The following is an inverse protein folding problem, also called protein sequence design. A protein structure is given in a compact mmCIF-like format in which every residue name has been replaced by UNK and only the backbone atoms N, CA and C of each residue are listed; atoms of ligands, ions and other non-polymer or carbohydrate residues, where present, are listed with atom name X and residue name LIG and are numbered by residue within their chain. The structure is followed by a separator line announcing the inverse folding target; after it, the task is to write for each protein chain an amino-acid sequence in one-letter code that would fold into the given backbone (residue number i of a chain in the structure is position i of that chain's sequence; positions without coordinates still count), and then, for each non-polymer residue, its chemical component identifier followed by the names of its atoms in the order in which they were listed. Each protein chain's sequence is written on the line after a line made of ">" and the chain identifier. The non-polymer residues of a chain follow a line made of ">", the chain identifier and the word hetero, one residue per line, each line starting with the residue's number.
data_IF_248600479232
#
_entry.id   IF_248600479232
#
_cell.length_a   1.000
_cell.length_b   1.000
_cell.length_c   1.000
_cell.angle_alpha   90.00
_cell.angle_beta   90.00
_cell.angle_gamma   90.00
#
_symmetry.space_group_name_H-M   'P 1'
#
loop_
_entity.id
_entity.type
_entity.pdbx_description
1 polymer ?
#
# COMPACT_ATOMS: atom_id res chain seq x y z
N UNK A 1 8.78 -0.34 19.38
CA UNK A 1 7.93 0.47 17.76
C UNK A 1 8.10 1.48 17.39
N UNK A 2 8.13 2.24 16.54
CA UNK A 2 7.67 3.77 16.35
C UNK A 2 6.38 4.48 17.09
N UNK A 3 6.00 5.15 17.47
CA UNK A 3 4.77 5.99 17.73
C UNK A 3 4.14 6.16 16.34
N UNK A 4 2.97 6.04 16.44
CA UNK A 4 1.76 5.38 15.34
C UNK A 4 1.19 6.81 14.61
N UNK A 5 1.38 7.37 13.92
CA UNK A 5 -0.29 8.21 13.47
C UNK A 5 -1.68 7.59 13.52
N UNK A 6 -2.64 8.53 13.73
CA UNK A 6 -4.18 8.01 13.82
C UNK A 6 -4.32 7.86 12.35
N UNK A 7 -5.40 6.87 12.09
CA UNK A 7 -5.79 7.17 10.64
C UNK A 7 -6.58 8.15 10.14
N UNK A 8 -6.97 9.38 10.71
CA UNK A 8 -7.39 10.40 10.53
C UNK A 8 -6.04 11.32 9.94
N UNK A 9 -4.82 11.22 10.14
CA UNK A 9 -3.55 12.01 10.32
C UNK A 9 -2.89 11.32 9.37
N UNK A 10 -2.44 10.25 9.07
CA UNK A 10 -2.29 9.45 7.68
C UNK A 10 -3.38 9.91 6.74
N UNK A 11 -4.09 10.11 6.69
CA UNK A 11 -5.49 10.57 5.50
C UNK A 11 -4.86 12.22 5.35
N UNK A 12 -4.70 12.93 6.35
CA UNK A 12 -4.37 14.43 6.22
C UNK A 12 -3.35 14.34 5.70
N UNK A 13 -1.97 13.56 5.68
CA UNK A 13 -0.92 13.72 4.86
C UNK A 13 -1.42 12.55 3.46
N UNK A 14 -1.56 11.65 3.85
CA UNK A 14 -1.83 11.67 2.16
C UNK A 14 -2.54 12.89 1.09
N UNK A 15 -3.69 13.53 1.67
CA UNK A 15 -3.83 15.06 0.45
C UNK A 15 -2.78 15.69 0.33
N UNK A 16 -1.50 15.57 1.52
CA UNK A 16 -0.55 16.98 0.95
C UNK A 16 0.58 15.98 -0.07
N UNK A 17 0.67 15.02 0.15
CA UNK A 17 1.87 13.69 -0.43
C UNK A 17 1.13 13.41 -1.96
N UNK A 18 -0.49 14.09 -1.89
CA UNK A 18 -0.62 13.73 -3.72
C UNK A 18 -1.33 14.94 -3.91
N UNK A 19 -0.74 15.78 -4.32
CA UNK A 19 -1.40 16.96 -5.05
C UNK A 19 -2.13 16.92 -5.84
N UNK A 20 -2.98 18.17 -6.14
CA UNK A 20 -4.20 18.06 -7.69
C UNK A 20 -3.21 17.69 -8.35
N UNK A 21 -4.07 17.21 -9.58
CA UNK A 21 -3.45 16.50 -11.20
C UNK A 21 -2.49 15.59 -10.70
N UNK A 22 -2.08 14.87 -9.66
CA UNK A 22 -1.61 13.35 -9.06
C UNK A 22 -2.69 12.01 -10.44
N UNK A 23 -1.75 11.35 -10.77
CA UNK A 23 -2.04 10.37 -11.18
C UNK A 23 -3.41 9.52 -10.53
N UNK A 24 -5.01 9.32 -11.02
CA UNK A 24 -5.32 8.10 -10.01
C UNK A 24 -5.94 8.98 -8.37
N UNK A 25 -5.68 10.20 -8.60
CA UNK A 25 -5.10 10.97 -6.91
C UNK A 25 -6.45 10.49 -6.06
N UNK A 26 -7.85 10.33 -6.51
CA UNK A 26 -8.85 9.73 -5.67
C UNK A 26 -8.99 8.42 -5.73
N UNK A 27 -7.89 7.23 -5.67
CA UNK A 27 -7.83 6.24 -5.45
C UNK A 27 -6.56 6.32 -4.26
N UNK A 28 -5.42 7.16 -4.28
CA UNK A 28 -4.49 7.82 -3.55
C UNK A 28 -4.71 8.58 -2.17
N UNK A 29 -6.45 9.35 -2.38
CA UNK A 29 -6.55 10.34 -1.48
C UNK A 29 -7.57 10.15 -0.25
N UNK A 30 -8.68 9.08 -0.32
CA UNK A 30 -9.94 8.86 0.07
C UNK A 30 -9.55 7.82 1.44
N UNK A 31 -10.08 7.92 2.62
CA UNK A 31 -10.28 7.79 3.80
C UNK A 31 -9.82 5.71 3.54
N UNK A 32 -10.03 5.29 2.06
CA UNK A 32 -9.83 3.69 1.85
C UNK A 32 -7.79 3.31 1.66
N UNK A 33 -7.55 4.88 1.16
CA UNK A 33 -5.78 4.33 0.90
C UNK A 33 -5.92 5.00 2.42
N UNK A 34 -6.07 5.69 3.30
CA UNK A 34 -5.38 5.86 4.60
C UNK A 34 -5.68 4.69 5.17
N UNK A 35 -6.63 4.46 5.47
CA UNK A 35 -6.94 2.60 5.78
C UNK A 35 -5.73 1.80 5.85
N UNK A 36 -5.52 1.86 4.41
CA UNK A 36 -4.65 0.50 3.74
C UNK A 36 -3.73 1.10 4.14
N UNK A 37 -2.90 2.73 3.79
CA UNK A 37 -1.20 2.57 4.53
C UNK A 37 -1.25 2.94 5.94
N UNK A 38 -2.42 2.68 6.81
CA UNK A 38 -2.47 2.70 7.96
C UNK A 38 -2.07 1.71 8.50
N UNK A 39 -2.78 0.81 8.02
CA UNK A 39 -2.58 -0.96 8.32
C UNK A 39 -1.07 -1.30 7.87
N UNK A 40 -1.24 -0.84 6.95
CA UNK A 40 0.23 -1.48 6.54
C UNK A 40 1.25 -1.13 7.22
N UNK A 41 1.62 -0.11 7.78
CA UNK A 41 2.56 0.45 8.80
C UNK A 41 2.50 -0.16 10.16
N UNK A 42 0.51 -0.22 10.83
CA UNK A 42 0.48 -1.08 11.67
C UNK A 42 0.87 -2.56 11.70
N UNK A 43 1.08 -3.21 10.70
CA UNK A 43 1.63 -4.63 10.68
C UNK A 43 3.19 -4.50 10.16
N UNK A 44 3.89 -3.47 9.99
CA UNK A 44 4.84 -3.72 9.71
C UNK A 44 5.30 -3.80 8.39
N UNK A 45 4.53 -3.46 7.26
CA UNK A 45 4.54 -4.42 5.74
C UNK A 45 5.03 -3.25 5.12
N UNK A 46 6.37 -3.10 5.20
CA UNK A 46 7.55 -2.39 4.68
C UNK A 46 8.12 -2.62 4.06
N UNK A 47 8.96 -3.00 2.95
CA UNK A 47 10.31 -2.66 1.96
C UNK A 47 10.77 -3.33 2.88
N UNK A 48 11.93 -4.74 3.25
CA UNK A 48 12.94 -5.31 3.86
C UNK A 48 12.35 -5.74 5.09
N UNK A 49 11.41 -5.36 5.49
CA UNK A 49 10.37 -6.05 6.85
C UNK A 49 10.39 -7.27 6.89
N UNK A 50 10.04 -7.85 5.63
CA UNK A 50 9.94 -9.36 5.83
C UNK A 50 7.97 -9.55 5.64
N UNK A 51 7.36 -8.54 6.63
CA UNK A 51 5.66 -8.29 6.46
C UNK A 51 5.30 -7.73 5.52
N UNK A 52 4.22 -8.64 5.06
CA UNK A 52 3.37 -8.31 3.61
C UNK A 52 1.71 -8.18 3.56
N UNK A 53 1.75 -6.70 3.44
CA UNK A 53 -0.22 -6.63 3.44
C UNK A 53 -1.27 -7.58 2.70
N UNK A 54 -1.88 -7.81 2.78
CA UNK A 54 -3.20 -7.99 2.03
C UNK A 54 -4.04 -7.53 2.42
N UNK A 55 -5.39 -7.45 1.28
CA UNK A 55 -6.50 -6.51 1.63
C UNK A 55 -7.49 -7.37 2.90
N UNK A 56 -7.54 -8.51 3.08
CA UNK A 56 -7.76 -9.04 4.26
C UNK A 56 -7.59 -8.03 5.88
N UNK A 57 -6.71 -7.76 5.62
CA UNK A 57 -5.97 -6.84 6.73
C UNK A 57 -6.42 -5.43 7.15
N UNK A 58 -6.82 -5.06 6.02
CA UNK A 58 -7.55 -3.52 5.90
C UNK A 58 -9.11 -4.08 5.99
N UNK A 59 -9.36 -4.46 5.47
CA UNK A 59 -11.18 -4.68 5.40
C UNK A 59 -11.15 -5.55 6.96
N UNK A 60 -10.37 -6.10 7.77
CA UNK A 60 -10.90 -7.03 8.77
C UNK A 60 -10.70 -6.08 10.02
N UNK A 61 -9.72 -4.77 9.45
CA UNK A 61 -9.06 -3.94 10.84
C UNK A 61 -10.49 -3.33 11.65
N UNK A 62 -10.39 -3.16 12.75
CA UNK A 62 -11.32 -2.27 13.92
C UNK A 62 -10.97 -1.19 14.05
N UNK A 63 -11.93 -0.84 15.07
CA UNK A 63 -11.33 0.27 15.72
C UNK A 63 -11.07 0.04 16.98
N UNK A 64 -11.48 -0.66 17.54
CA UNK A 64 -10.54 -1.18 18.72
C UNK A 64 -9.00 -1.91 18.72
N UNK A 65 -8.82 -3.01 17.48
CA UNK A 65 -7.49 -3.55 17.05
C UNK A 65 -7.00 -2.19 17.13
N UNK A 66 -7.04 -1.03 16.09
CA UNK A 66 -6.32 0.12 15.37
C UNK A 66 -5.83 1.36 16.81
N UNK A 67 -6.58 1.06 18.04
CA UNK A 67 -5.44 1.75 18.71
C UNK A 67 -4.81 0.84 19.91
N UNK A 68 -4.48 -0.72 19.59
CA UNK A 68 -3.74 -0.64 20.35
C UNK A 68 -2.35 -1.12 19.27
N UNK A 69 -1.38 0.03 19.79
CA UNK A 69 -0.19 0.57 19.34
C UNK A 69 1.09 -0.38 19.36
N UNK A 70 0.93 -1.70 20.75
CA UNK A 70 2.07 -2.24 20.98
C UNK A 70 2.41 -3.12 19.98
N UNK A 71 3.71 -3.66 20.12
CA UNK A 71 4.47 -4.43 19.38
C UNK A 71 3.44 -5.72 19.12
N UNK A 72 3.93 -6.21 20.31
CA UNK A 72 2.56 -7.38 20.32
C UNK A 72 1.67 -7.64 19.86
N UNK A 73 0.39 -6.66 20.07
CA UNK A 73 -0.71 -6.80 19.82
C UNK A 73 -0.79 -6.59 17.88
N UNK A 74 0.23 -5.79 17.62
CA UNK A 74 0.30 -5.40 15.90
C UNK A 74 0.92 -6.62 15.41
N UNK A 75 1.60 -7.27 16.27
CA UNK A 75 2.35 -8.73 15.64
C UNK A 75 1.55 -9.60 15.75
N UNK A 76 0.72 -9.68 16.76
CA UNK A 76 -0.30 -10.97 16.97
C UNK A 76 -1.49 -10.71 15.56
N UNK A 77 -1.82 -9.02 15.30
CA UNK A 77 -2.91 -8.82 14.56
C UNK A 77 -2.54 -9.31 12.99
N UNK A 78 -1.17 -8.60 12.37
CA UNK A 78 -0.48 -9.39 11.29
C UNK A 78 -0.42 -10.45 10.63
N UNK A 79 -0.78 -11.72 11.86
CA UNK A 79 -0.91 -13.04 11.61
C UNK A 79 -1.81 -13.87 11.61
N UNK A 80 -2.87 -13.10 12.71
CA UNK A 80 -3.92 -14.20 13.59
C UNK A 80 -5.16 -13.55 12.31
N UNK A 81 -5.33 -12.53 11.68
CA UNK A 81 -6.13 -12.14 11.13
C UNK A 81 -6.40 -13.00 9.91
N UNK A 82 -5.23 -13.45 9.18
CA UNK A 82 -4.55 -14.36 8.30
C UNK A 82 -5.27 -15.97 8.03
N UNK A 83 -5.56 -16.15 9.74
CA UNK A 83 -5.79 -17.61 9.55
C UNK A 83 -7.76 -18.01 9.39
N UNK A 84 -8.25 -19.08 8.74
CA UNK A 84 -9.57 -19.02 8.23
C UNK A 84 -10.24 -19.20 9.65
N UNK A 85 -11.26 -18.24 9.62
CA UNK A 85 -12.38 -18.25 10.51
C UNK A 85 -12.19 -17.24 11.47
N UNK A 86 -10.95 -16.53 11.39
CA UNK A 86 -10.41 -15.13 12.59
C UNK A 86 -11.32 -14.46 13.20
N UNK A 87 -11.64 -13.37 14.06
CA UNK A 87 -12.59 -12.74 13.99
C UNK A 87 -11.42 -12.17 14.68
N UNK A 88 -11.47 -10.42 14.64
CA UNK A 88 -11.07 -9.33 15.03
C UNK A 88 -12.03 -8.60 15.65
N UNK A 89 -11.57 -8.59 17.23
CA UNK A 89 -12.65 -8.03 18.11
C UNK A 89 -13.21 -6.46 17.81
N UNK A 90 -14.63 -6.44 18.00
CA UNK A 90 -14.90 -4.96 17.45
C UNK A 90 -15.79 -4.55 16.40
N UNK A 91 -15.50 -2.98 16.27
CA UNK A 91 -16.52 -2.84 15.04
C UNK A 91 -15.41 -2.27 13.76
N UNK A 92 -15.34 -3.39 12.96
CA UNK A 92 -14.78 -3.42 11.57
C UNK A 92 -15.72 -2.01 10.80
N UNK A 93 -14.11 -1.27 10.05
CA UNK A 93 -14.49 -0.55 9.24
C UNK A 93 -15.32 -0.27 8.22
N UNK A 94 -14.55 -1.73 7.62
CA UNK A 94 -15.36 -2.18 6.39
C UNK A 94 -15.99 -3.52 6.39
N UNK A 95 -16.52 -3.56 5.16
CA UNK A 95 -17.59 -4.82 5.03
C UNK A 95 -16.45 -5.42 3.87
N UNK A 96 -16.60 -7.01 4.17
CA UNK A 96 -16.21 -7.83 3.12
C UNK A 96 -16.06 -7.65 1.50
N UNK A 97 -17.26 -6.79 1.12
CA UNK A 97 -17.11 -6.76 -0.73
C UNK A 97 -16.16 -5.21 -0.58
N UNK A 98 -15.84 -4.85 0.35
CA UNK A 98 -14.43 -3.57 0.23
C UNK A 98 -13.51 -4.37 -0.35
N UNK A 99 -12.41 -5.60 -0.18
CA UNK A 99 -11.44 -6.04 -0.56
C UNK A 99 -11.37 -6.06 -1.77
N UNK A 100 -12.34 -5.91 -2.92
CA UNK A 100 -12.22 -5.32 -4.64
C UNK A 100 -11.58 -4.12 -4.46
N UNK A 101 -12.30 -2.77 -4.01
CA UNK A 101 -11.91 -1.73 -3.95
C UNK A 101 -10.14 -1.24 -3.43
N UNK A 102 -9.62 -2.08 -2.23
CA UNK A 102 -8.71 -1.90 -1.93
C UNK A 102 -7.47 -2.63 -2.86
N UNK A 103 -7.96 -3.93 -3.68
CA UNK A 103 -7.39 -4.53 -4.19
C UNK A 103 -6.48 -3.95 -5.47
N UNK A 104 -7.66 -3.60 -6.33
CA UNK A 104 -7.73 -2.71 -7.99
C UNK A 104 -7.48 -1.27 -7.52
N UNK A 105 -8.40 -0.60 -7.19
CA UNK A 105 -8.23 0.73 -7.09
C UNK A 105 -7.03 1.25 -6.10
N UNK A 106 -7.42 1.07 -5.38
CA UNK A 106 -6.32 1.40 -3.99
C UNK A 106 -4.82 1.02 -4.06
N UNK A 107 -4.48 0.02 -4.37
CA UNK A 107 -3.42 -0.94 -4.39
C UNK A 107 -2.86 -0.89 -5.62
N UNK A 108 -3.47 -1.56 -6.38
CA UNK A 108 -2.86 -1.94 -7.92
C UNK A 108 -2.64 -0.65 -8.94
N UNK A 109 -4.20 0.25 -8.88
CA UNK A 109 -4.13 1.26 -9.93
C UNK A 109 -3.37 2.39 -9.17
N UNK A 110 -3.63 2.44 -7.97
CA UNK A 110 -3.22 4.06 -6.98
C UNK A 110 -1.68 3.60 -6.57
N UNK A 111 -1.42 2.94 -5.89
CA UNK A 111 0.10 2.86 -4.60
C UNK A 111 1.09 2.20 -5.84
N UNK A 112 0.77 1.24 -6.04
CA UNK A 112 1.88 0.39 -6.96
C UNK A 112 1.85 1.27 -8.41
N UNK A 113 1.06 1.36 -9.06
CA UNK A 113 1.23 2.08 -10.09
C UNK A 113 2.06 3.45 -9.97
N UNK A 114 2.15 3.92 -9.10
CA UNK A 114 3.45 5.23 -8.77
C UNK A 114 4.34 4.34 -7.84
N UNK A 115 4.74 3.46 -7.72
CA UNK A 115 5.53 3.01 -7.26
C UNK A 115 5.95 3.33 -5.55
N UNK A 116 4.95 3.68 -4.80
CA UNK A 116 4.48 3.83 -3.49
C UNK A 116 4.30 2.42 -2.66
N UNK A 117 4.53 1.35 -3.39
CA UNK A 117 3.80 0.21 -3.16
C UNK A 117 4.53 -1.12 -3.79
N UNK A 118 5.30 -1.87 -2.91
CA UNK A 118 5.82 -2.77 -3.69
C UNK A 118 4.64 -4.36 -3.90
N UNK A 119 4.80 -5.10 -5.08
CA UNK A 119 4.06 -6.18 -5.24
C UNK A 119 4.93 -7.45 -5.21
N UNK A 120 4.86 -8.43 -4.76
CA UNK A 120 5.14 -9.72 -4.97
C UNK A 120 4.59 -10.36 -6.56
N UNK A 121 5.22 -10.72 -6.71
CA UNK A 121 5.05 -11.50 -8.44
C UNK A 121 4.87 -12.94 -8.09
N UNK A 122 5.69 -13.51 -7.23
CA UNK A 122 5.92 -15.02 -7.04
C UNK A 122 4.99 -15.81 -7.08
N UNK A 123 3.80 -14.77 -6.82
CA UNK A 123 2.57 -15.63 -6.10
C UNK A 123 1.22 -15.48 -7.34
N UNK A 124 0.59 -16.58 -7.54
CA UNK A 124 -0.40 -16.84 -8.75
C UNK A 124 -1.31 -15.64 -8.43
N UNK A 125 -2.16 -15.22 -9.70
CA UNK A 125 -2.98 -14.05 -9.94
C UNK A 125 -4.34 -14.71 -8.67
N UNK A 126 -4.74 -15.35 -8.58
CA UNK A 126 -5.59 -16.29 -7.78
C UNK A 126 -5.13 -16.74 -6.64
N UNK A 127 -3.86 -16.26 -5.77
CA UNK A 127 -3.27 -16.43 -4.51
C UNK A 127 -4.31 -15.34 -3.32
N UNK A 128 -4.81 -16.29 -2.71
CA UNK A 128 -5.20 -15.18 -1.51
C UNK A 128 -4.07 -14.33 -0.38
N UNK A 129 -2.86 -15.07 -1.04
CA UNK A 129 -1.74 -14.90 0.74
C UNK A 129 -1.47 -13.44 0.71
N UNK A 130 -0.98 -12.17 1.33
CA UNK A 130 -0.75 -10.72 1.29
C UNK A 130 0.54 -10.84 0.11
N UNK A 131 0.71 -9.88 -0.06
CA UNK A 131 1.68 -9.39 -1.55
C UNK A 131 2.27 -8.05 -1.56
N UNK A 132 1.83 -7.15 -0.58
CA UNK A 132 2.05 -5.70 -0.65
C UNK A 132 3.14 -5.05 0.55
N UNK A 133 3.70 -4.77 -0.20
CA UNK A 133 4.67 -3.87 1.07
C UNK A 133 5.20 -2.11 0.48
N UNK A 134 4.82 -1.55 1.82
CA UNK A 134 4.93 -0.20 1.86
C UNK A 134 6.94 0.03 1.22
N UNK A 135 7.07 0.91 0.18
CA UNK A 135 8.25 1.35 -0.17
C UNK A 135 8.50 2.37 0.92
N UNK A 136 10.20 1.55 1.69
CA UNK A 136 10.39 2.63 2.73
C UNK A 136 10.57 3.99 2.58
N UNK A 137 11.05 4.60 1.26
CA UNK A 137 10.82 6.13 1.48
C UNK A 137 9.41 6.30 1.57
N UNK A 138 8.39 6.02 1.10
CA UNK A 138 6.89 6.47 1.45
C UNK A 138 6.89 6.17 2.69
N UNK A 139 7.00 5.06 3.20
CA UNK A 139 6.65 4.92 4.78
C UNK A 139 7.18 5.99 5.21
N UNK A 140 8.27 6.27 5.81
CA UNK A 140 9.00 7.08 6.15
C UNK A 140 8.41 8.77 6.00
N UNK A 141 7.09 8.79 5.19
CA UNK A 141 6.38 9.97 5.16
C UNK A 141 5.57 10.10 6.39
N UNK A 142 5.49 8.95 6.79
CA UNK A 142 4.44 8.85 7.95
C UNK A 142 4.93 8.79 9.45
N UNK A 143 6.36 9.16 9.40
CA UNK A 143 6.95 8.90 11.14
C UNK A 143 6.44 10.43 11.75
N UNK A 144 5.58 10.14 12.86
CA UNK A 144 4.94 11.13 13.68
C UNK A 144 5.79 12.08 13.91
N UNK A 145 6.88 11.78 14.20
CA UNK A 145 8.04 13.04 14.73
C UNK A 145 8.49 13.93 13.27
N UNK A 146 8.17 13.87 12.14
CA UNK A 146 7.97 14.52 10.97
C UNK A 146 7.20 15.30 10.89
N UNK A 147 7.29 16.43 11.24
CA UNK A 147 6.12 17.70 11.45
C UNK A 147 6.47 18.89 10.71
N UNK A 148 6.11 20.04 9.95
CA UNK A 148 6.34 20.99 10.09
C UNK A 148 7.17 21.13 8.83
N UNK A 149 8.02 22.19 8.85
CA UNK A 149 8.63 22.37 7.38
C UNK A 149 9.61 21.00 6.86
N UNK A 150 9.75 19.97 7.86
CA UNK A 150 10.70 19.10 7.78
C UNK A 150 9.77 18.00 7.03
N UNK A 151 8.53 18.13 7.52
CA UNK A 151 7.57 17.44 6.38
C UNK A 151 7.43 17.81 5.00
N UNK A 152 7.22 19.42 5.12
CA UNK A 152 6.80 19.35 3.61
C UNK A 152 8.12 19.63 2.49
N UNK A 153 9.25 19.55 3.24
CA UNK A 153 11.00 19.10 2.04
C UNK A 153 10.78 17.99 1.94
N UNK A 154 10.20 16.97 3.13
CA UNK A 154 10.73 15.31 2.29
C UNK A 154 9.79 15.03 1.85
N UNK A 155 8.38 15.70 1.89
CA UNK A 155 6.93 15.29 0.61
C UNK A 155 7.31 16.08 -0.71
N UNK A 156 8.22 17.03 -0.49
CA UNK A 156 8.40 17.43 -1.88
C UNK A 156 9.65 16.72 -2.73
N UNK A 157 10.54 16.65 -1.78
CA UNK A 157 11.79 15.59 -2.57
C UNK A 157 11.16 14.52 -2.82
N UNK A 158 9.87 13.77 -2.24
CA UNK A 158 9.30 12.44 -2.81
C UNK A 158 8.62 12.56 -3.76
N UNK A 159 8.08 13.62 -3.63
CA UNK A 159 7.06 14.12 -5.06
C UNK A 159 8.28 14.00 -6.22
N UNK A 160 8.98 15.06 -6.30
CA UNK A 160 10.15 14.70 -7.53
C UNK A 160 10.88 13.68 -7.73
N UNK A 161 10.80 12.65 -6.97
CA UNK A 161 11.61 11.46 -7.12
C UNK A 161 10.49 10.64 -8.13
N UNK A 162 9.43 10.39 -7.16
CA UNK A 162 8.44 9.29 -7.46
C UNK A 162 7.54 9.70 -8.33
N UNK A 163 6.70 10.66 -8.63
CA UNK A 163 5.33 11.73 -9.13
C UNK A 163 5.68 12.34 -10.55
N UNK A 164 7.29 12.41 -10.61
CA UNK A 164 7.63 13.63 -12.24
C UNK A 164 7.08 12.17 -13.06
N UNK A 165 7.38 12.56 -14.77
CA UNK A 165 6.63 12.03 -15.72
C UNK A 165 7.39 10.72 -15.94
N UNK A 166 9.01 11.15 -15.87
CA UNK A 166 9.89 9.91 -15.92
C UNK A 166 9.66 8.65 -15.42
N UNK A 167 9.63 9.25 -13.74
CA UNK A 167 9.25 7.81 -12.91
C UNK A 167 7.99 7.17 -13.34
N UNK A 168 7.22 7.85 -13.53
CA UNK A 168 5.84 7.19 -13.79
C UNK A 168 5.75 6.54 -15.21
N UNK A 169 6.30 7.30 -16.36
CA UNK A 169 6.61 6.51 -17.64
C UNK A 169 7.64 4.99 -17.10
N UNK A 170 8.95 5.10 -16.77
CA UNK A 170 9.76 3.81 -16.42
C UNK A 170 8.61 2.61 -15.39
N UNK A 171 8.06 3.24 -14.56
CA UNK A 171 7.30 2.11 -13.72
C UNK A 171 5.88 1.09 -14.97
N UNK A 172 5.56 2.23 -15.83
CA UNK A 172 4.42 2.15 -16.51
C UNK A 172 5.04 0.45 -17.78
N UNK A 173 6.60 1.24 -17.98
CA UNK A 173 7.06 0.26 -19.00
C UNK A 173 7.31 -1.45 -17.75
N UNK A 174 7.68 -0.54 -16.88
CA UNK A 174 8.46 -2.08 -16.38
C UNK A 174 6.82 -3.19 -15.81
N UNK A 175 5.65 -2.65 -15.43
CA UNK A 175 4.71 -2.97 -14.78
C UNK A 175 4.24 -4.02 -16.13
N UNK A 176 4.37 -3.09 -17.86
CA UNK A 176 3.72 -3.97 -18.93
C UNK A 176 4.87 -5.20 -19.28
N UNK A 177 5.98 -4.55 -19.23
CA UNK A 177 7.19 -5.97 -18.94
C UNK A 177 6.94 -7.60 -18.54
N UNK A 178 6.37 -6.93 -17.02
CA UNK A 178 6.28 -7.91 -15.74
C UNK A 178 5.30 -8.84 -16.11
N UNK A 179 4.24 -8.65 -17.13
CA UNK A 179 2.89 -8.91 -17.24
C UNK A 179 3.67 -10.18 -18.10
N UNK A 180 4.61 -10.02 -19.51
CA UNK A 180 5.12 -10.70 -20.46
C UNK A 180 6.03 -12.14 -19.83
N UNK A 181 5.45 -12.90 -19.42
CA UNK A 181 6.02 -13.85 -18.66
C UNK A 181 7.50 -14.69 -19.95
N UNK A 182 7.82 -15.27 -19.14
CA UNK A 182 9.21 -15.30 -19.54
C UNK A 182 9.62 -16.32 -21.16
N UNK A 183 8.01 -17.12 -20.74
CA UNK A 183 7.64 -17.99 -21.70
C UNK A 183 6.83 -18.05 -23.35
N UNK A 184 7.16 -16.38 -23.51
CA UNK A 184 6.44 -16.08 -24.98
C UNK A 184 7.89 -16.49 -25.93
N UNK A 185 7.98 -17.31 -26.47
CA UNK A 185 8.14 -17.98 -27.66
C UNK A 185 8.20 -16.78 -28.85
N UNK A 186 8.93 -15.84 -29.19
CA UNK A 186 8.34 -14.89 -30.61
C UNK A 186 8.72 -16.04 -31.51
N UNK A 187 7.17 -16.50 -31.91
CA UNK A 187 7.07 -16.84 -33.47
C UNK A 187 7.40 -15.64 -34.36
N UNK A 188 8.64 -15.55 -35.29
CA UNK A 188 8.80 -14.77 -36.27
C UNK A 188 8.32 -15.74 -37.16
N UNK A 189 6.79 -15.56 -38.16
CA UNK A 189 6.25 -15.69 -39.17
C UNK A 189 7.10 -14.81 -40.22
N UNK A 190 7.68 -15.78 -41.26
CA UNK A 190 8.43 -15.32 -42.75
C UNK A 190 7.36 -15.30 -43.24
N UNK A 191 6.99 -13.50 -43.17
CA UNK A 191 5.84 -13.36 -44.50
C UNK A 191 5.09 -11.85 -44.09
N UNK A 192 5.39 -10.78 -43.89
CA UNK A 192 4.18 -9.91 -44.06
C UNK A 192 4.69 -8.64 -42.91
#
# INVERSE_FOLDING_TARGET
>A
MMPMLTRDDVHARLQEIFPDGAPNRAYLTRMLAASTVFVALYIDAIEGSGTMLGPKHVYRMTDEQAVLVDDASRSAYATGVLRTGSQTEGRRWYQDNTREPIRDETLREGLVAIGAVTERTDLATTSSKPRYALKASFAALFDPALTGEALQARIAAWQAEALNKGALARLAIVRQGAGVSADQVLVTFPNG
#
